data_IF_999001969058
#
_entry.id   IF_999001969058
#
_cell.length_a   1.000
_cell.length_b   1.000
_cell.length_c   1.000
_cell.angle_alpha   90.00
_cell.angle_beta   90.00
_cell.angle_gamma   90.00
#
_symmetry.space_group_name_H-M   'P 1'
#
loop_
_entity.id
_entity.type
_entity.pdbx_description
1 polymer ?
#
# COMPACT_ATOMS: atom_id res chain seq x y z
N UNK A 1 -21.84 -0.87 -34.07
CA UNK A 1 -21.71 -1.59 -32.86
C UNK A 1 -22.79 -2.47 -33.17
N UNK A 2 -22.45 -3.69 -33.49
CA UNK A 2 -23.65 -4.88 -33.45
C UNK A 2 -23.65 -5.33 -32.16
N UNK A 3 -24.96 -5.63 -31.85
CA UNK A 3 -25.47 -5.86 -30.45
C UNK A 3 -25.06 -7.18 -29.37
N UNK A 4 -23.66 -7.64 -30.26
CA UNK A 4 -22.96 -9.31 -29.64
C UNK A 4 -21.45 -8.50 -29.75
N UNK A 5 -21.26 -7.51 -30.11
CA UNK A 5 -19.73 -7.21 -29.92
C UNK A 5 -19.35 -7.11 -28.94
N UNK A 6 -18.16 -7.91 -28.11
CA UNK A 6 -17.26 -8.16 -26.83
C UNK A 6 -16.41 -7.19 -26.80
N UNK A 7 -16.34 -6.79 -25.60
CA UNK A 7 -15.41 -6.00 -25.12
C UNK A 7 -14.46 -6.75 -24.35
N UNK A 8 -13.42 -6.97 -24.35
CA UNK A 8 -11.99 -7.07 -23.67
C UNK A 8 -11.34 -6.16 -22.99
N UNK A 9 -11.27 -6.51 -21.66
CA UNK A 9 -10.25 -5.40 -20.89
C UNK A 9 -9.07 -6.24 -20.01
N UNK A 10 -8.22 -5.59 -19.95
CA UNK A 10 -6.89 -6.17 -18.97
C UNK A 10 -6.37 -5.41 -18.13
N UNK A 11 -5.98 -5.46 -16.93
CA UNK A 11 -5.13 -4.43 -16.41
C UNK A 11 -3.72 -5.06 -16.43
N UNK A 12 -2.38 -4.65 -16.51
CA UNK A 12 -1.04 -4.89 -16.11
C UNK A 12 -0.40 -3.46 -15.88
N UNK A 13 0.39 -3.20 -14.85
CA UNK A 13 0.58 -3.95 -13.81
C UNK A 13 -0.71 -4.48 -12.71
N UNK A 14 -0.59 -5.59 -12.13
CA UNK A 14 -1.60 -5.47 -10.94
C UNK A 14 -1.24 -5.27 -9.45
N UNK A 15 -0.57 -4.29 -9.52
CA UNK A 15 0.10 -3.58 -8.40
C UNK A 15 0.73 -2.18 -8.83
N UNK A 16 0.10 -1.39 -8.17
CA UNK A 16 0.64 0.46 -8.55
C UNK A 16 1.27 1.06 -7.21
N UNK A 17 2.17 1.54 -7.08
CA UNK A 17 3.28 1.87 -5.81
C UNK A 17 2.53 3.13 -5.63
N UNK A 18 1.99 3.33 -4.47
CA UNK A 18 1.08 4.17 -3.65
C UNK A 18 2.15 5.98 -4.36
N UNK A 19 1.77 7.37 -4.05
CA UNK A 19 2.46 8.53 -4.31
C UNK A 19 2.59 8.60 -3.10
N UNK A 20 4.17 9.41 -3.04
CA UNK A 20 4.52 10.30 -1.76
C UNK A 20 5.28 9.18 -0.83
N UNK A 21 5.58 9.64 0.53
CA UNK A 21 6.18 8.57 1.70
C UNK A 21 6.02 7.11 1.59
N UNK A 22 4.31 7.19 1.81
CA UNK A 22 3.88 5.72 2.11
C UNK A 22 3.79 4.94 0.81
N UNK A 23 4.55 5.32 -0.51
CA UNK A 23 4.62 4.68 -1.92
C UNK A 23 6.53 4.00 -1.59
N UNK A 24 7.07 5.20 -1.33
CA UNK A 24 8.69 5.29 -0.69
C UNK A 24 9.32 3.92 0.35
N UNK A 25 8.01 3.83 1.39
CA UNK A 25 7.98 2.88 2.48
C UNK A 25 7.71 1.67 2.05
N UNK A 26 7.30 1.62 0.13
CA UNK A 26 6.84 0.23 -0.28
C UNK A 26 5.36 0.07 -0.14
N UNK A 27 4.43 0.83 0.26
CA UNK A 27 2.77 0.86 -0.18
C UNK A 27 2.61 0.77 -1.46
N UNK A 28 1.56 0.13 -1.62
CA UNK A 28 1.23 -0.12 -3.30
C UNK A 28 -0.77 -0.71 -3.16
N UNK A 29 -0.85 -0.45 -4.15
CA UNK A 29 -2.65 -0.76 -4.39
C UNK A 29 -2.18 -2.27 -5.25
N UNK A 30 -2.89 -3.11 -4.63
CA UNK A 30 -3.12 -4.70 -5.48
C UNK A 30 -4.25 -4.55 -5.92
N UNK A 31 -4.50 -4.87 -7.44
CA UNK A 31 -5.50 -5.47 -8.03
C UNK A 31 -6.74 -6.13 -7.67
N UNK A 32 -7.58 -5.69 -6.81
CA UNK A 32 -8.73 -6.77 -6.31
C UNK A 32 -9.97 -7.12 -7.35
N UNK A 33 -9.94 -7.05 -8.35
CA UNK A 33 -10.90 -7.12 -8.91
C UNK A 33 -11.61 -6.24 -10.26
N UNK A 34 -12.59 -7.23 -11.03
CA UNK A 34 -13.49 -5.76 -11.70
C UNK A 34 -15.00 -6.25 -10.53
N UNK A 35 -15.61 -4.48 -10.74
CA UNK A 35 -16.65 -4.53 -10.16
C UNK A 35 -17.78 -4.19 -11.17
N UNK A 36 -18.78 -3.64 -10.87
CA UNK A 36 -19.76 -3.23 -11.63
C UNK A 36 -20.90 -4.41 -12.61
N UNK A 37 -21.07 -3.80 -13.95
CA UNK A 37 -21.79 -4.71 -14.72
C UNK A 37 -21.00 -6.19 -14.92
N UNK A 38 -20.21 -6.25 -14.68
CA UNK A 38 -18.79 -7.33 -14.27
C UNK A 38 -18.61 -7.62 -13.00
N UNK A 39 -18.63 -8.42 -12.44
CA UNK A 39 -17.20 -8.94 -11.18
C UNK A 39 -16.84 -10.38 -11.75
N UNK A 40 -15.47 -10.39 -11.67
CA UNK A 40 -14.51 -10.90 -11.76
C UNK A 40 -13.20 -10.47 -11.15
N UNK A 41 -12.45 -11.33 -10.33
CA UNK A 41 -11.28 -11.39 -9.59
C UNK A 41 -9.75 -11.34 -11.22
N UNK A 42 -10.03 -12.27 -12.03
CA UNK A 42 -9.09 -12.35 -13.19
C UNK A 42 -8.41 -10.66 -13.81
N UNK A 43 -7.21 -10.43 -13.80
CA UNK A 43 -7.12 -9.42 -14.65
C UNK A 43 -7.33 -9.54 -16.25
N UNK A 44 -7.42 -9.92 -16.54
CA UNK A 44 -8.34 -10.14 -17.65
C UNK A 44 -9.42 -10.54 -17.71
N UNK A 45 -10.78 -10.06 -18.26
CA UNK A 45 -11.85 -10.74 -18.40
C UNK A 45 -12.92 -9.78 -19.93
N UNK A 46 -13.76 -10.36 -20.29
CA UNK A 46 -15.00 -9.70 -21.67
C UNK A 46 -16.12 -9.97 -20.92
N UNK A 47 -16.70 -8.84 -21.72
CA UNK A 47 -18.29 -9.03 -21.52
C UNK A 47 -18.87 -8.18 -22.74
N UNK A 48 -20.34 -9.37 -23.04
CA UNK A 48 -20.75 -8.59 -24.36
C UNK A 48 -21.36 -7.23 -23.91
N UNK A 49 -21.54 -6.09 -25.15
CA UNK A 49 -22.15 -5.12 -25.23
C UNK A 49 -23.38 -5.25 -25.90
N UNK A 50 -24.38 -5.80 -25.12
CA UNK A 50 -25.81 -5.65 -25.39
C UNK A 50 -26.41 -4.39 -25.30
N UNK A 51 -26.16 -3.67 -24.09
CA UNK A 51 -26.23 -2.38 -24.08
C UNK A 51 -25.12 -1.48 -22.96
N UNK A 52 -25.67 -0.27 -23.26
CA UNK A 52 -24.58 0.53 -22.11
C UNK A 52 -24.20 -0.58 -20.80
N UNK A 53 -22.53 -0.38 -20.62
CA UNK A 53 -22.51 -1.34 -19.53
C UNK A 53 -21.41 -0.27 -18.99
N UNK A 54 -20.97 -0.59 -17.34
CA UNK A 54 -19.66 0.05 -16.66
C UNK A 54 -18.74 -1.21 -15.96
N UNK A 55 -17.91 -1.15 -16.26
CA UNK A 55 -16.87 -1.87 -15.45
C UNK A 55 -15.61 -0.97 -14.74
N UNK A 56 -15.66 -1.23 -13.24
CA UNK A 56 -14.22 -0.56 -12.98
C UNK A 56 -13.38 -1.43 -12.07
N UNK A 57 -11.88 -1.14 -12.25
CA UNK A 57 -11.31 -1.88 -11.34
C UNK A 57 -11.48 -1.18 -10.19
N UNK A 58 -11.36 -2.04 -9.29
CA UNK A 58 -11.07 -2.65 -7.97
C UNK A 58 -9.57 -2.75 -7.63
N UNK A 59 -9.50 -1.36 -6.72
CA UNK A 59 -7.82 -1.78 -5.91
C UNK A 59 -8.14 -1.29 -4.57
N UNK A 60 -7.50 -2.45 -3.90
CA UNK A 60 -6.49 -2.66 -2.33
C UNK A 60 -5.53 -1.77 -2.11
N UNK A 61 -5.51 -1.56 -0.93
CA UNK A 61 -4.64 -1.23 -0.71
C UNK A 61 -3.41 -1.74 0.51
N UNK A 62 -2.02 -2.17 0.09
CA UNK A 62 -1.15 -3.04 0.73
C UNK A 62 -0.44 -2.32 1.01
N UNK A 63 -0.20 -1.96 2.76
CA UNK A 63 0.80 -1.49 3.64
C UNK A 63 1.41 -2.40 4.07
N UNK A 64 1.67 -3.38 3.72
CA UNK A 64 2.50 -4.55 4.65
C UNK A 64 4.25 -4.21 4.73
N UNK A 65 4.51 -3.38 3.68
CA UNK A 65 5.98 -2.99 3.62
C UNK A 65 5.96 -1.86 4.01
N UNK A 66 4.89 -0.92 4.47
CA UNK A 66 5.14 0.28 4.91
C UNK A 66 5.31 -0.09 6.46
N UNK A 67 4.58 -0.88 6.84
CA UNK A 67 4.35 -1.27 8.56
C UNK A 67 6.26 -1.67 8.94
N UNK A 68 6.21 -3.25 7.95
CA UNK A 68 8.03 -3.85 8.05
C UNK A 68 8.92 -2.73 8.17
N UNK A 69 8.90 -1.70 7.33
CA UNK A 69 10.07 -0.82 6.96
C UNK A 69 9.76 0.21 8.10
N UNK A 70 8.68 0.98 8.57
CA UNK A 70 8.69 1.96 9.29
C UNK A 70 8.69 1.01 10.84
N UNK A 71 8.57 -0.24 11.05
CA UNK A 71 9.46 -0.46 12.42
C UNK A 71 10.17 -0.70 12.65
N UNK A 72 10.95 -1.24 11.35
CA UNK A 72 12.71 -1.34 11.69
C UNK A 72 12.74 0.28 11.84
N UNK A 73 12.78 1.08 11.25
CA UNK A 73 12.89 2.68 11.50
C UNK A 73 12.63 2.79 12.99
N UNK A 74 11.10 2.61 13.39
CA UNK A 74 11.21 3.08 14.80
C UNK A 74 12.67 2.41 15.93
N UNK A 75 12.43 1.32 15.41
CA UNK A 75 13.97 0.42 16.22
C UNK A 75 15.16 0.63 16.12
N UNK A 76 15.46 1.43 14.93
CA UNK A 76 16.81 1.76 14.94
C UNK A 76 17.10 3.49 15.65
N UNK A 77 15.85 3.81 15.77
CA UNK A 77 15.76 5.26 16.04
C UNK A 77 15.65 5.62 17.88
N UNK A 78 14.57 4.55 18.49
CA UNK A 78 14.10 3.84 19.80
C UNK A 78 15.78 3.65 20.53
N UNK A 79 16.31 2.58 20.56
CA UNK A 79 17.88 1.81 20.50
C UNK A 79 18.69 3.52 20.84
N UNK A 80 19.33 4.30 20.23
CA UNK A 80 20.05 5.24 20.63
C UNK A 80 19.24 6.46 20.96
N UNK A 81 18.25 6.68 20.83
CA UNK A 81 16.94 7.38 21.99
C UNK A 81 17.41 7.20 23.44
N UNK A 82 17.43 5.87 23.72
CA UNK A 82 16.88 4.98 25.34
C UNK A 82 18.75 5.14 25.50
N UNK A 83 20.06 5.19 24.90
CA UNK A 83 20.83 4.94 25.41
C UNK A 83 21.47 6.93 25.75
N UNK A 84 21.22 7.52 24.75
CA UNK A 84 21.09 8.98 24.90
C UNK A 84 20.68 9.59 26.27
N UNK A 85 19.69 9.14 26.42
CA UNK A 85 18.48 9.25 27.75
C UNK A 85 19.01 8.86 28.78
N UNK A 86 19.39 7.90 28.87
CA UNK A 86 20.15 6.86 29.88
C UNK A 86 21.65 7.64 30.71
N UNK A 87 22.10 7.94 29.18
CA UNK A 87 23.79 8.51 29.70
C UNK A 87 23.23 9.99 30.16
N UNK A 88 22.82 10.53 29.62
CA UNK A 88 22.20 12.27 30.30
C UNK A 88 21.65 11.80 31.49
N UNK A 89 20.96 11.27 31.71
CA UNK A 89 20.12 10.74 33.59
C UNK A 89 21.63 10.70 34.40
N UNK A 90 22.15 9.71 34.02
CA UNK A 90 23.88 9.16 34.67
C UNK A 90 24.64 10.35 35.01
N UNK A 91 24.73 11.30 33.52
CA UNK A 91 25.67 12.71 34.43
C UNK A 91 24.66 13.23 35.03
N UNK A 92 23.65 13.88 35.05
CA UNK A 92 23.36 14.67 36.13
C UNK A 92 22.87 14.06 37.31
N UNK A 93 22.95 12.66 37.59
CA UNK A 93 23.14 12.27 38.80
C UNK A 93 24.25 12.50 39.44
N UNK A 94 25.55 12.53 38.54
CA UNK A 94 26.64 12.86 39.42
C UNK A 94 27.34 14.39 39.38
N UNK A 95 26.36 15.38 38.69
CA UNK A 95 26.30 16.42 38.68
C UNK A 95 25.86 16.92 40.32
N UNK A 96 25.05 16.23 40.70
CA UNK A 96 23.89 16.96 41.87
C UNK A 96 24.52 15.81 43.17
N UNK A 97 24.87 15.34 42.44
CA UNK A 97 25.72 14.63 44.48
C UNK A 97 27.34 15.34 44.68
N UNK A 98 27.90 16.08 43.80
CA UNK A 98 28.59 16.78 44.21
C UNK A 98 28.10 18.08 45.16
#
# INVERSE_FOLDING_TARGET
FSKDDTAKFSVAPETVPMEGLLGFLGGKYRFKGWGGDLRSDLPSSEIIMDSPKKVSAVWEADYSSVYMVGGIIAALISIPCIVILKMGRLALKILTKR
#
